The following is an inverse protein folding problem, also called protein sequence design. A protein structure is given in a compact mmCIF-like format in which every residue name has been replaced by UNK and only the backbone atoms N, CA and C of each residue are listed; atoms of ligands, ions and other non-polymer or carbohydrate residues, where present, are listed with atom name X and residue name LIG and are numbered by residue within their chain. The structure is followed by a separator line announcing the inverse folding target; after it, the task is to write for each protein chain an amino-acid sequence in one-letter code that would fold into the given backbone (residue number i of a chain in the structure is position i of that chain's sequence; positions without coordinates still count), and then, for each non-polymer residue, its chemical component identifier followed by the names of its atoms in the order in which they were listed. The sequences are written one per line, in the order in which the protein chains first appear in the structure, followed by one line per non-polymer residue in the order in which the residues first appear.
data_IF_772674725728
#
_entry.id   IF_772674725728
#
_cell.length_a   1.000
_cell.length_b   1.000
_cell.length_c   1.000
_cell.angle_alpha   90.00
_cell.angle_beta   90.00
_cell.angle_gamma   90.00
#
_symmetry.space_group_name_H-M   'P 1'
#
loop_
_entity.id
_entity.type
_entity.pdbx_description
1 polymer ?
2 non-polymer ?
3 non-polymer ?
4 non-polymer ?
5 non-polymer ?
6 non-polymer ?
7 non-polymer ?
8 non-polymer ?
9 non-polymer ?
10 non-polymer ?
11 water ?
#
# COMPACT_ATOMS: atom_id res chain seq x y z
N UNK A 1 -17.82 -17.10 12.62
CA UNK A 1 -16.82 -16.60 11.61
C UNK A 1 -15.50 -16.03 12.14
N UNK A 2 -14.47 -16.04 11.28
CA UNK A 2 -13.21 -15.29 11.49
C UNK A 2 -13.48 -13.85 12.00
N UNK A 3 -12.86 -13.53 13.13
CA UNK A 3 -13.16 -12.30 13.85
C UNK A 3 -12.21 -11.21 13.43
N UNK A 4 -12.80 -10.17 12.83
CA UNK A 4 -12.14 -9.11 12.12
C UNK A 4 -12.41 -7.74 12.73
N UNK A 5 -11.35 -7.04 13.13
CA UNK A 5 -11.42 -5.68 13.61
C UNK A 5 -11.00 -4.73 12.51
N UNK A 6 -11.47 -3.49 12.58
CA UNK A 6 -11.08 -2.46 11.68
C UNK A 6 -10.53 -1.30 12.51
N UNK A 7 -9.33 -0.83 12.17
CA UNK A 7 -8.81 0.45 12.66
C UNK A 7 -8.95 1.53 11.61
N UNK A 8 -9.45 2.70 11.99
CA UNK A 8 -9.83 3.73 11.06
C UNK A 8 -11.28 3.58 10.55
N UNK A 9 -12.20 3.13 11.41
CA UNK A 9 -13.54 2.70 11.02
C UNK A 9 -14.43 3.83 10.53
N UNK A 10 -14.13 5.02 10.97
CA UNK A 10 -14.79 6.24 10.48
C UNK A 10 -14.13 6.91 9.28
N UNK A 11 -13.01 6.42 8.77
CA UNK A 11 -12.36 7.04 7.60
C UNK A 11 -13.05 6.66 6.29
N UNK A 12 -12.58 7.25 5.21
CA UNK A 12 -13.21 7.06 3.93
C UNK A 12 -13.13 5.60 3.56
N UNK A 13 -11.99 4.98 3.78
CA UNK A 13 -11.83 3.61 3.38
C UNK A 13 -12.30 2.67 4.49
N UNK A 14 -11.92 3.00 5.72
CA UNK A 14 -12.30 2.15 6.84
C UNK A 14 -13.81 1.88 6.95
N UNK A 15 -14.62 2.92 6.83
CA UNK A 15 -16.07 2.79 6.91
C UNK A 15 -16.57 1.87 5.81
N UNK A 16 -15.97 1.94 4.64
CA UNK A 16 -16.28 0.99 3.57
C UNK A 16 -15.90 -0.41 3.99
N UNK A 17 -14.75 -0.52 4.67
CA UNK A 17 -14.31 -1.85 5.09
C UNK A 17 -15.24 -2.49 6.13
N UNK A 18 -15.73 -1.65 7.05
CA UNK A 18 -16.67 -2.08 8.07
C UNK A 18 -17.90 -2.72 7.41
N UNK A 19 -18.43 -2.01 6.41
CA UNK A 19 -19.59 -2.50 5.69
C UNK A 19 -19.30 -3.80 4.99
N UNK A 20 -18.09 -3.90 4.41
CA UNK A 20 -17.73 -5.11 3.73
C UNK A 20 -17.61 -6.32 4.66
N UNK A 21 -16.96 -6.14 5.79
CA UNK A 21 -16.78 -7.20 6.75
C UNK A 21 -18.14 -7.67 7.30
N UNK A 22 -18.96 -6.68 7.67
CA UNK A 22 -20.30 -6.92 8.23
C UNK A 22 -21.04 -7.74 7.23
N UNK A 23 -21.01 -7.33 5.96
CA UNK A 23 -21.75 -8.04 4.91
C UNK A 23 -21.22 -9.42 4.54
N UNK A 24 -19.94 -9.68 4.70
CA UNK A 24 -19.42 -11.00 4.37
C UNK A 24 -20.00 -12.07 5.33
N UNK A 25 -20.44 -13.18 4.76
CA UNK A 25 -20.96 -14.29 5.54
C UNK A 25 -19.99 -14.92 6.44
N UNK A 26 -18.74 -15.06 5.99
CA UNK A 26 -17.69 -15.82 6.71
C UNK A 26 -16.87 -14.96 7.72
N UNK A 27 -17.21 -13.68 7.82
CA UNK A 27 -16.43 -12.78 8.66
C UNK A 27 -17.35 -12.15 9.65
N UNK A 28 -16.87 -11.99 10.89
CA UNK A 28 -17.62 -11.39 11.94
C UNK A 28 -16.86 -10.15 12.44
N UNK A 29 -17.53 -9.01 12.42
CA UNK A 29 -16.96 -7.81 12.93
C UNK A 29 -16.80 -7.81 14.44
N UNK A 30 -15.57 -7.92 14.94
CA UNK A 30 -15.25 -7.86 16.39
C UNK A 30 -14.96 -6.45 16.99
N UNK A 31 -14.73 -5.44 16.17
CA UNK A 31 -14.37 -4.11 16.70
C UNK A 31 -14.32 -3.15 15.58
N UNK A 32 -14.65 -1.92 15.87
CA UNK A 32 -14.62 -0.82 14.92
C UNK A 32 -13.97 0.34 15.66
N UNK A 33 -12.69 0.60 15.53
CA UNK A 33 -12.05 1.69 16.28
C UNK A 33 -11.65 2.84 15.35
N UNK A 34 -11.79 4.04 15.88
CA UNK A 34 -11.28 5.21 15.21
C UNK A 34 -10.39 5.97 16.20
N UNK A 35 -10.04 7.21 15.90
CA UNK A 35 -9.06 7.96 16.72
C UNK A 35 -9.55 8.07 18.15
N UNK A 36 -8.67 7.83 19.11
CA UNK A 36 -9.10 7.94 20.50
C UNK A 36 -9.73 6.71 21.16
N UNK A 37 -10.05 5.67 20.38
CA UNK A 37 -10.45 4.35 20.92
C UNK A 37 -9.27 3.50 21.37
N UNK A 38 -9.31 2.94 22.58
CA UNK A 38 -8.15 2.19 22.99
C UNK A 38 -8.04 0.84 22.26
N UNK A 39 -6.80 0.48 22.00
CA UNK A 39 -6.52 -0.71 21.25
C UNK A 39 -6.91 -1.97 21.95
N UNK A 40 -7.04 -1.88 23.28
CA UNK A 40 -7.47 -3.07 24.04
C UNK A 40 -8.90 -3.54 23.74
N UNK A 41 -9.73 -2.67 23.15
CA UNK A 41 -10.99 -3.13 22.54
C UNK A 41 -10.83 -4.26 21.59
N UNK A 42 -9.71 -4.34 20.89
CA UNK A 42 -9.43 -5.44 19.95
C UNK A 42 -9.22 -6.74 20.66
N UNK A 43 -8.46 -6.68 21.75
CA UNK A 43 -8.15 -7.89 22.50
C UNK A 43 -9.37 -8.30 23.36
N UNK A 44 -10.06 -7.30 23.93
CA UNK A 44 -11.33 -7.59 24.67
C UNK A 44 -12.33 -8.33 23.76
N UNK A 45 -12.38 -7.94 22.48
CA UNK A 45 -13.30 -8.50 21.51
C UNK A 45 -12.82 -9.76 20.84
N UNK A 46 -11.72 -10.30 21.31
CA UNK A 46 -11.22 -11.52 20.72
C UNK A 46 -10.96 -11.47 19.20
N UNK A 47 -10.40 -10.36 18.75
CA UNK A 47 -10.15 -10.13 17.31
C UNK A 47 -8.98 -10.99 16.85
N UNK A 48 -9.14 -11.64 15.71
CA UNK A 48 -8.10 -12.54 15.20
C UNK A 48 -7.25 -11.78 14.16
N UNK A 49 -7.90 -10.93 13.37
CA UNK A 49 -7.31 -10.22 12.26
C UNK A 49 -7.84 -8.78 12.26
N UNK A 50 -6.94 -7.83 12.02
CA UNK A 50 -7.29 -6.42 11.94
C UNK A 50 -6.98 -5.86 10.55
N UNK A 51 -7.90 -5.03 10.07
CA UNK A 51 -7.73 -4.26 8.90
C UNK A 51 -7.39 -2.84 9.35
N UNK A 52 -6.29 -2.29 8.82
CA UNK A 52 -5.82 -0.94 9.23
C UNK A 52 -5.78 0.05 8.05
N UNK A 53 -6.60 1.11 8.13
CA UNK A 53 -6.64 2.26 7.21
C UNK A 53 -6.71 3.54 8.05
N UNK A 54 -5.57 3.94 8.59
CA UNK A 54 -5.47 5.01 9.57
C UNK A 54 -4.62 6.13 9.01
N UNK A 55 -3.41 6.31 9.52
CA UNK A 55 -2.60 7.46 9.18
C UNK A 55 -1.16 7.02 9.42
N UNK A 56 -0.22 7.47 8.56
CA UNK A 56 1.24 7.14 8.65
C UNK A 56 1.90 7.32 10.02
N UNK A 57 1.51 8.39 10.72
CA UNK A 57 1.90 8.70 12.09
C UNK A 57 1.44 7.75 13.20
N UNK A 58 0.46 6.91 12.95
CA UNK A 58 -0.05 5.99 13.99
C UNK A 58 0.07 4.51 13.67
N UNK A 59 0.29 4.18 12.40
CA UNK A 59 0.23 2.78 11.97
C UNK A 59 1.28 1.87 12.58
N UNK A 60 2.48 2.41 12.82
CA UNK A 60 3.54 1.55 13.40
C UNK A 60 3.21 1.23 14.84
N UNK A 61 2.71 2.23 15.57
CA UNK A 61 2.17 1.96 16.95
C UNK A 61 1.07 0.88 16.98
N UNK A 62 0.10 0.96 16.08
CA UNK A 62 -0.91 -0.08 15.92
C UNK A 62 -0.31 -1.40 15.60
N UNK A 63 0.63 -1.43 14.68
CA UNK A 63 1.24 -2.71 14.36
C UNK A 63 1.98 -3.33 15.56
N UNK A 64 2.66 -2.49 16.34
CA UNK A 64 3.45 -2.98 17.44
C UNK A 64 2.52 -3.67 18.44
N UNK A 65 1.37 -3.05 18.71
CA UNK A 65 0.35 -3.64 19.56
C UNK A 65 -0.22 -4.94 18.95
N UNK A 66 -0.57 -4.91 17.67
CA UNK A 66 -1.12 -6.10 17.06
C UNK A 66 -0.19 -7.27 17.20
N UNK A 67 1.05 -7.04 16.83
CA UNK A 67 2.04 -8.08 16.82
C UNK A 67 2.32 -8.58 18.23
N UNK A 68 2.52 -7.68 19.20
CA UNK A 68 2.75 -8.16 20.55
C UNK A 68 1.59 -9.08 20.92
N UNK A 69 0.35 -8.70 20.56
CA UNK A 69 -0.84 -9.48 20.95
C UNK A 69 -1.21 -10.61 20.04
N UNK A 70 -0.38 -10.93 19.07
CA UNK A 70 -0.62 -12.15 18.29
C UNK A 70 -1.73 -11.99 17.29
N UNK A 71 -2.12 -10.73 17.03
CA UNK A 71 -3.24 -10.40 16.12
C UNK A 71 -2.70 -10.15 14.70
N UNK A 72 -3.24 -10.90 13.74
CA UNK A 72 -2.86 -10.78 12.34
C UNK A 72 -3.36 -9.46 11.84
N UNK A 73 -2.65 -8.93 10.87
CA UNK A 73 -2.88 -7.56 10.39
C UNK A 73 -2.81 -7.51 8.88
N UNK A 74 -3.80 -6.85 8.30
CA UNK A 74 -3.87 -6.53 6.89
C UNK A 74 -3.91 -5.00 6.82
N UNK A 75 -2.83 -4.40 6.36
CA UNK A 75 -2.64 -2.96 6.49
C UNK A 75 -2.67 -2.32 5.12
N UNK A 76 -3.52 -1.31 4.98
CA UNK A 76 -3.54 -0.50 3.79
C UNK A 76 -2.94 0.89 4.00
N UNK A 77 -2.87 1.36 5.24
CA UNK A 77 -2.21 2.62 5.57
C UNK A 77 -0.85 2.72 4.89
N UNK A 78 -0.57 3.88 4.30
CA UNK A 78 0.72 4.09 3.64
C UNK A 78 1.71 4.80 4.55
N UNK A 79 2.86 5.19 3.98
CA UNK A 79 3.94 5.79 4.71
C UNK A 79 5.04 4.81 5.06
N UNK A 80 5.06 3.67 4.35
CA UNK A 80 6.01 2.65 4.67
C UNK A 80 7.32 2.85 3.90
N UNK A 81 8.37 2.27 4.42
CA UNK A 81 9.72 2.40 3.89
C UNK A 81 10.39 1.08 4.26
N UNK A 82 11.57 0.88 3.69
CA UNK A 82 12.38 -0.32 3.96
C UNK A 82 12.64 -0.44 5.46
N UNK A 83 12.97 0.69 6.10
CA UNK A 83 13.26 0.67 7.56
C UNK A 83 12.04 0.27 8.39
N UNK A 84 10.87 0.80 8.04
CA UNK A 84 9.62 0.39 8.71
C UNK A 84 9.30 -1.11 8.50
N UNK A 85 9.50 -1.62 7.28
CA UNK A 85 9.40 -3.06 7.03
C UNK A 85 10.42 -3.86 7.89
N UNK A 86 11.66 -3.40 7.98
CA UNK A 86 12.66 -4.13 8.79
C UNK A 86 12.16 -4.18 10.22
N UNK A 87 11.67 -3.04 10.68
CA UNK A 87 11.16 -2.95 12.05
C UNK A 87 10.02 -3.95 12.32
N UNK A 88 9.03 -3.97 11.41
CA UNK A 88 7.92 -4.91 11.52
C UNK A 88 8.44 -6.34 11.58
N UNK A 89 9.33 -6.68 10.68
CA UNK A 89 10.01 -8.00 10.70
C UNK A 89 10.69 -8.35 12.00
N UNK A 90 11.29 -7.34 12.61
CA UNK A 90 12.03 -7.53 13.85
C UNK A 90 11.06 -7.79 14.99
N UNK A 91 9.92 -7.10 14.99
CA UNK A 91 8.89 -7.42 16.00
C UNK A 91 8.33 -8.85 15.79
N UNK A 92 8.19 -9.28 14.54
CA UNK A 92 7.63 -10.61 14.24
C UNK A 92 8.53 -11.77 14.65
N UNK A 93 9.84 -11.52 14.77
CA UNK A 93 10.76 -12.52 15.29
C UNK A 93 10.25 -13.10 16.59
N UNK A 94 9.85 -12.23 17.51
CA UNK A 94 9.20 -12.66 18.80
C UNK A 94 7.84 -13.36 18.70
N UNK A 95 7.12 -13.21 17.59
CA UNK A 95 5.75 -13.77 17.45
C UNK A 95 5.64 -14.49 16.14
N UNK A 96 6.39 -15.59 16.00
CA UNK A 96 6.57 -16.21 14.69
C UNK A 96 5.32 -16.87 14.06
N UNK A 97 4.20 -16.94 14.79
CA UNK A 97 2.94 -17.38 14.19
C UNK A 97 2.00 -16.31 13.69
N UNK A 98 2.39 -15.05 13.84
CA UNK A 98 1.59 -13.93 13.49
C UNK A 98 1.91 -13.51 12.07
N UNK A 99 0.88 -13.30 11.27
CA UNK A 99 1.01 -12.88 9.91
C UNK A 99 0.64 -11.39 9.79
N UNK A 100 1.47 -10.63 9.05
CA UNK A 100 1.21 -9.25 8.70
C UNK A 100 1.39 -9.12 7.18
N UNK A 101 0.42 -8.48 6.54
CA UNK A 101 0.49 -8.17 5.13
C UNK A 101 0.25 -6.66 5.03
N UNK A 102 1.16 -5.99 4.36
CA UNK A 102 1.13 -4.58 4.18
C UNK A 102 1.13 -4.31 2.68
N UNK A 103 0.18 -3.53 2.17
CA UNK A 103 0.09 -3.28 0.75
C UNK A 103 -0.34 -1.88 0.55
N UNK A 104 0.41 -1.13 -0.28
CA UNK A 104 0.01 0.23 -0.60
C UNK A 104 -1.18 0.33 -1.54
N UNK A 105 -1.51 -0.75 -2.25
CA UNK A 105 -2.75 -0.74 -3.03
C UNK A 105 -3.42 -2.10 -3.15
N UNK A 106 -4.67 -2.16 -2.75
CA UNK A 106 -5.40 -3.39 -2.75
C UNK A 106 -6.23 -3.58 -4.03
N UNK A 107 -6.25 -2.60 -4.92
CA UNK A 107 -7.06 -2.67 -6.14
C UNK A 107 -6.26 -3.44 -7.19
N UNK A 108 -6.92 -4.39 -7.85
CA UNK A 108 -6.23 -5.32 -8.76
C UNK A 108 -5.51 -4.60 -9.93
N UNK A 109 -6.13 -3.55 -10.44
CA UNK A 109 -5.53 -2.77 -11.48
C UNK A 109 -4.20 -2.14 -11.08
N UNK A 110 -4.08 -1.73 -9.82
CA UNK A 110 -2.83 -1.15 -9.30
C UNK A 110 -1.79 -2.25 -9.09
N UNK A 111 -2.24 -3.42 -8.64
CA UNK A 111 -1.31 -4.53 -8.47
C UNK A 111 -0.73 -4.95 -9.82
N UNK A 112 -1.61 -5.08 -10.81
CA UNK A 112 -1.20 -5.43 -12.15
C UNK A 112 -0.22 -4.41 -12.72
N UNK A 113 -0.46 -3.12 -12.41
CA UNK A 113 0.35 -2.03 -12.89
C UNK A 113 1.77 -2.24 -12.40
N UNK A 114 1.91 -2.60 -11.15
CA UNK A 114 3.23 -2.73 -10.55
C UNK A 114 3.93 -3.89 -11.19
N UNK A 115 3.21 -4.99 -11.37
CA UNK A 115 3.77 -6.19 -11.98
C UNK A 115 4.19 -5.88 -13.41
N UNK A 116 3.35 -5.16 -14.17
CA UNK A 116 3.68 -4.80 -15.56
C UNK A 116 4.86 -3.86 -15.68
N UNK A 117 4.92 -2.86 -14.79
CA UNK A 117 6.04 -1.87 -14.77
C UNK A 117 7.37 -2.55 -14.58
N UNK A 118 7.36 -3.56 -13.71
CA UNK A 118 8.52 -4.41 -13.41
C UNK A 118 8.93 -5.12 -14.70
N UNK A 119 7.96 -5.65 -15.44
CA UNK A 119 8.31 -6.39 -16.67
C UNK A 119 8.79 -5.50 -17.77
N UNK A 120 8.26 -4.27 -17.82
CA UNK A 120 8.50 -3.37 -18.94
C UNK A 120 9.82 -2.65 -18.78
N UNK A 121 10.34 -2.54 -17.54
CA UNK A 121 11.30 -1.46 -17.26
C UNK A 121 12.58 -1.51 -18.07
N UNK A 122 13.09 -2.71 -18.31
CA UNK A 122 14.39 -2.86 -18.96
C UNK A 122 14.35 -2.58 -20.47
N UNK A 123 13.16 -2.44 -21.06
CA UNK A 123 13.07 -2.13 -22.48
C UNK A 123 13.16 -0.62 -22.80
N UNK A 124 13.19 0.24 -21.79
CA UNK A 124 13.09 1.67 -22.08
C UNK A 124 14.27 2.45 -21.54
N UNK A 125 14.58 3.57 -22.15
CA UNK A 125 15.66 4.46 -21.68
C UNK A 125 15.23 5.22 -20.46
N UNK A 126 13.94 5.55 -20.41
CA UNK A 126 13.39 6.51 -19.43
C UNK A 126 12.19 5.90 -18.70
N UNK A 127 12.08 6.18 -17.40
CA UNK A 127 10.89 5.88 -16.62
C UNK A 127 10.61 6.90 -15.53
N UNK A 128 9.32 7.27 -15.48
CA UNK A 128 8.77 8.14 -14.46
C UNK A 128 7.42 7.66 -13.99
N UNK A 129 7.03 8.13 -12.80
CA UNK A 129 5.72 7.93 -12.27
C UNK A 129 5.10 9.26 -11.91
N UNK A 130 3.85 9.40 -12.32
CA UNK A 130 2.95 10.48 -11.90
C UNK A 130 1.79 9.81 -11.15
N UNK A 131 1.44 10.36 -9.99
CA UNK A 131 0.31 9.90 -9.17
C UNK A 131 -0.54 11.08 -8.86
N UNK A 132 -1.82 10.81 -8.76
CA UNK A 132 -2.79 11.86 -8.61
C UNK A 132 -3.85 11.37 -7.62
N UNK A 133 -4.09 12.17 -6.59
CA UNK A 133 -4.97 11.77 -5.53
C UNK A 133 -5.76 12.98 -5.00
N UNK A 134 -6.87 12.69 -4.33
CA UNK A 134 -7.66 13.67 -3.61
C UNK A 134 -6.72 14.53 -2.70
N UNK A 135 -7.13 15.78 -2.40
CA UNK A 135 -6.29 16.68 -1.60
C UNK A 135 -6.42 16.58 -0.04
N UNK A 136 -7.04 15.53 0.48
CA UNK A 136 -6.98 15.14 1.92
C UNK A 136 -5.84 14.19 2.23
N UNK A 137 -5.03 13.81 1.25
CA UNK A 137 -4.02 12.77 1.44
C UNK A 137 -2.80 13.31 2.19
N UNK A 138 -2.44 12.63 3.25
CA UNK A 138 -1.35 13.06 4.14
C UNK A 138 0.01 12.92 3.50
N UNK A 139 0.20 11.86 2.73
CA UNK A 139 1.55 11.51 2.22
C UNK A 139 1.78 11.77 0.71
N UNK A 140 2.98 12.26 0.38
CA UNK A 140 3.42 12.45 -1.05
C UNK A 140 4.88 12.09 -1.18
N UNK A 141 5.23 11.31 -2.15
CA UNK A 141 4.36 10.67 -3.05
C UNK A 141 3.63 9.48 -2.39
N UNK A 142 2.65 8.96 -3.10
CA UNK A 142 1.82 7.90 -2.61
C UNK A 142 2.66 6.65 -2.38
N UNK A 143 2.17 5.80 -1.50
CA UNK A 143 2.78 4.48 -1.32
C UNK A 143 2.91 3.59 -2.56
N UNK A 144 1.87 3.58 -3.40
CA UNK A 144 1.83 2.83 -4.64
C UNK A 144 2.92 3.31 -5.62
N UNK A 145 3.01 4.64 -5.75
CA UNK A 145 4.00 5.23 -6.67
C UNK A 145 5.42 4.98 -6.19
N UNK A 146 5.65 5.18 -4.89
CA UNK A 146 6.98 4.87 -4.29
C UNK A 146 7.32 3.39 -4.53
N UNK A 147 6.40 2.49 -4.22
CA UNK A 147 6.71 1.06 -4.45
C UNK A 147 7.01 0.78 -5.92
N UNK A 148 6.21 1.38 -6.81
CA UNK A 148 6.36 1.22 -8.27
C UNK A 148 7.70 1.67 -8.76
N UNK A 149 8.15 2.80 -8.27
CA UNK A 149 9.45 3.33 -8.65
C UNK A 149 10.56 2.39 -8.17
N UNK A 150 10.45 1.83 -6.96
CA UNK A 150 11.52 0.92 -6.47
C UNK A 150 11.57 -0.31 -7.32
N UNK A 151 10.40 -0.82 -7.69
CA UNK A 151 10.38 -1.97 -8.54
C UNK A 151 11.07 -1.72 -9.87
N UNK A 152 10.88 -0.51 -10.39
CA UNK A 152 11.41 -0.19 -11.70
C UNK A 152 12.89 -0.07 -11.60
N UNK A 153 13.32 0.69 -10.61
CA UNK A 153 14.74 0.82 -10.22
C UNK A 153 15.46 -0.52 -10.06
N UNK A 154 14.87 -1.41 -9.29
CA UNK A 154 15.40 -2.76 -9.12
C UNK A 154 15.56 -3.45 -10.46
N UNK A 155 14.54 -3.38 -11.30
CA UNK A 155 14.52 -4.04 -12.60
C UNK A 155 15.50 -3.42 -13.57
N UNK A 156 15.85 -2.14 -13.39
CA UNK A 156 16.84 -1.48 -14.28
C UNK A 156 18.26 -1.42 -13.70
N UNK A 157 18.54 -2.18 -12.67
CA UNK A 157 19.89 -2.32 -12.08
C UNK A 157 20.85 -2.67 -13.21
N UNK A 158 21.96 -1.96 -13.24
CA UNK A 158 22.93 -2.15 -14.31
C UNK A 158 22.61 -1.50 -15.66
N UNK A 159 21.51 -0.77 -15.81
CA UNK A 159 21.29 0.04 -17.01
C UNK A 159 21.58 1.53 -16.71
N UNK A 160 21.74 2.34 -17.77
CA UNK A 160 22.03 3.74 -17.50
C UNK A 160 20.83 4.47 -16.88
N UNK A 161 21.12 5.50 -16.08
CA UNK A 161 19.99 6.27 -15.58
C UNK A 161 19.23 6.98 -16.69
N UNK A 162 18.03 7.44 -16.36
CA UNK A 162 17.19 8.24 -17.27
C UNK A 162 18.03 9.36 -17.84
N UNK A 163 18.00 9.52 -19.15
CA UNK A 163 18.65 10.72 -19.68
C UNK A 163 17.92 12.00 -19.32
N UNK A 164 18.71 13.04 -19.06
CA UNK A 164 18.13 14.33 -18.73
C UNK A 164 19.14 15.43 -18.87
N UNK A 165 18.90 16.32 -19.81
CA UNK A 165 19.75 17.47 -20.09
C UNK A 165 19.46 18.71 -19.25
N UNK A 166 18.51 18.62 -18.32
CA UNK A 166 18.07 19.78 -17.54
C UNK A 166 19.26 20.53 -16.96
N UNK A 167 19.45 21.77 -17.33
CA UNK A 167 20.55 22.53 -16.83
C UNK A 167 20.06 23.78 -16.06
N UNK A 168 18.80 24.17 -16.19
CA UNK A 168 18.26 25.24 -15.40
C UNK A 168 16.81 24.81 -14.98
N UNK A 169 16.50 24.96 -13.70
CA UNK A 169 15.35 24.35 -13.10
C UNK A 169 14.77 25.08 -11.89
N UNK A 170 13.45 25.22 -11.79
CA UNK A 170 12.79 25.62 -10.55
C UNK A 170 12.84 24.45 -9.56
N UNK A 171 13.02 24.72 -8.25
CA UNK A 171 13.05 23.56 -7.31
C UNK A 171 11.76 22.73 -7.28
N UNK A 172 11.92 21.42 -7.25
CA UNK A 172 10.79 20.52 -7.27
C UNK A 172 10.22 20.24 -8.64
N UNK A 173 10.59 21.01 -9.66
CA UNK A 173 10.11 20.76 -11.00
C UNK A 173 10.20 19.28 -11.45
N UNK A 174 11.34 18.63 -11.20
CA UNK A 174 11.60 17.27 -11.70
C UNK A 174 11.11 16.16 -10.76
N UNK A 175 10.29 16.50 -9.78
CA UNK A 175 9.68 15.54 -8.89
C UNK A 175 10.61 15.08 -7.79
N UNK A 176 10.17 14.06 -7.06
CA UNK A 176 10.95 13.41 -6.03
C UNK A 176 11.81 12.34 -6.63
N UNK A 177 13.01 12.13 -6.07
CA UNK A 177 13.90 11.09 -6.53
C UNK A 177 13.64 9.85 -5.68
N UNK A 178 13.06 8.82 -6.29
CA UNK A 178 12.89 7.53 -5.67
C UNK A 178 13.75 6.53 -6.39
N UNK A 179 14.90 6.20 -5.83
CA UNK A 179 15.86 5.28 -6.48
C UNK A 179 16.19 5.61 -7.94
N UNK A 180 16.32 6.91 -8.21
CA UNK A 180 16.59 7.42 -9.53
C UNK A 180 15.38 7.56 -10.43
N UNK A 181 14.16 7.28 -9.92
CA UNK A 181 12.94 7.42 -10.69
C UNK A 181 12.23 8.68 -10.24
N UNK A 182 12.09 9.67 -11.13
CA UNK A 182 11.23 10.81 -10.84
C UNK A 182 9.77 10.45 -10.50
N UNK A 183 9.27 10.95 -9.38
CA UNK A 183 7.93 10.64 -9.01
C UNK A 183 7.22 11.93 -8.72
N UNK A 184 6.08 12.17 -9.38
CA UNK A 184 5.37 13.44 -9.21
C UNK A 184 3.99 13.23 -8.57
N UNK A 185 3.61 14.12 -7.66
CA UNK A 185 2.36 14.00 -6.91
C UNK A 185 1.40 15.19 -7.14
N UNK A 186 0.29 14.90 -7.80
CA UNK A 186 -0.78 15.85 -7.99
C UNK A 186 -1.78 15.67 -6.87
N UNK A 187 -2.24 16.77 -6.27
CA UNK A 187 -3.30 16.67 -5.26
C UNK A 187 -4.41 17.59 -5.74
N UNK A 188 -5.55 16.99 -6.09
CA UNK A 188 -6.60 17.72 -6.79
C UNK A 188 -7.98 17.33 -6.31
N UNK A 189 -8.80 18.31 -5.94
CA UNK A 189 -10.23 18.07 -5.67
C UNK A 189 -10.85 17.32 -6.87
N UNK A 190 -11.75 16.37 -6.59
CA UNK A 190 -12.47 15.62 -7.62
C UNK A 190 -11.86 14.22 -7.72
N UNK A 191 -10.54 14.13 -7.50
CA UNK A 191 -9.83 12.85 -7.56
C UNK A 191 -10.10 11.91 -6.41
N UNK A 192 -9.84 10.63 -6.67
CA UNK A 192 -9.79 9.58 -5.67
C UNK A 192 -8.35 9.08 -5.69
N UNK A 193 -8.06 8.03 -6.45
CA UNK A 193 -6.68 7.53 -6.48
C UNK A 193 -6.23 7.05 -7.87
N UNK A 194 -5.12 7.61 -8.32
CA UNK A 194 -4.71 7.50 -9.72
C UNK A 194 -3.19 7.48 -9.86
N UNK A 195 -2.72 6.75 -10.86
CA UNK A 195 -1.30 6.66 -11.17
C UNK A 195 -1.07 6.30 -12.67
N UNK A 196 -0.02 6.86 -13.27
CA UNK A 196 0.45 6.60 -14.64
C UNK A 196 1.94 6.33 -14.52
N UNK A 197 2.36 5.16 -14.93
CA UNK A 197 3.77 4.84 -15.10
C UNK A 197 4.07 5.10 -16.55
N UNK A 198 5.16 5.79 -16.81
CA UNK A 198 5.54 6.20 -18.13
C UNK A 198 6.90 5.70 -18.50
N UNK A 199 6.99 5.04 -19.64
CA UNK A 199 8.23 4.59 -20.12
C UNK A 199 8.43 5.17 -21.49
N UNK A 200 9.68 5.48 -21.81
CA UNK A 200 10.04 6.01 -23.12
C UNK A 200 11.36 5.50 -23.68
N UNK A 201 11.40 5.43 -25.00
CA UNK A 201 12.62 5.11 -25.77
C UNK A 201 12.39 5.79 -27.13
N UNK A 202 13.26 5.52 -28.09
CA UNK A 202 13.26 6.24 -29.35
C UNK A 202 11.88 6.21 -30.05
N UNK A 203 11.29 7.39 -30.24
CA UNK A 203 10.08 7.54 -31.01
C UNK A 203 8.80 6.98 -30.37
N UNK A 204 8.86 6.48 -29.13
CA UNK A 204 7.71 5.82 -28.52
C UNK A 204 7.66 5.88 -26.98
N UNK A 205 6.42 5.81 -26.45
CA UNK A 205 6.15 5.70 -25.02
C UNK A 205 5.12 4.67 -24.71
N UNK A 206 5.22 4.16 -23.49
CA UNK A 206 4.25 3.24 -22.95
C UNK A 206 3.77 3.77 -21.64
N UNK A 207 2.45 3.83 -21.49
CA UNK A 207 1.84 4.37 -20.29
C UNK A 207 0.97 3.29 -19.65
N UNK A 208 1.21 3.02 -18.36
CA UNK A 208 0.41 2.10 -17.60
C UNK A 208 -0.30 2.83 -16.55
N UNK A 209 -1.64 2.95 -16.72
CA UNK A 209 -2.45 3.81 -15.89
C UNK A 209 -3.56 3.07 -15.13
N UNK A 210 -3.70 3.44 -13.87
CA UNK A 210 -4.70 2.93 -13.00
C UNK A 210 -5.53 4.05 -12.41
N UNK A 211 -6.82 3.80 -12.29
CA UNK A 211 -7.78 4.72 -11.71
C UNK A 211 -8.66 3.92 -10.78
N UNK A 212 -8.69 4.29 -9.50
CA UNK A 212 -9.77 3.90 -8.57
C UNK A 212 -10.71 5.11 -8.49
N UNK A 213 -11.91 4.91 -9.00
CA UNK A 213 -12.97 5.94 -9.02
C UNK A 213 -13.77 5.92 -7.73
N UNK A 214 -13.80 4.76 -7.09
CA UNK A 214 -14.52 4.49 -5.89
C UNK A 214 -13.67 3.64 -4.89
N UNK A 215 -13.78 3.92 -3.59
CA UNK A 215 -13.07 3.13 -2.58
C UNK A 215 -13.52 1.67 -2.43
N UNK A 216 -14.66 1.32 -3.04
CA UNK A 216 -15.09 -0.08 -3.22
C UNK A 216 -14.09 -0.92 -3.99
N UNK A 217 -13.24 -0.28 -4.80
CA UNK A 217 -12.19 -0.98 -5.53
C UNK A 217 -11.16 -1.58 -4.61
N UNK A 218 -11.05 -1.11 -3.36
CA UNK A 218 -10.07 -1.73 -2.42
C UNK A 218 -10.61 -2.95 -1.68
N UNK A 219 -11.90 -3.20 -1.76
CA UNK A 219 -12.52 -4.23 -0.92
C UNK A 219 -12.11 -5.68 -1.29
N UNK A 220 -12.20 -6.08 -2.55
CA UNK A 220 -11.89 -7.47 -2.82
C UNK A 220 -10.46 -7.87 -2.41
N UNK A 221 -9.52 -6.99 -2.69
CA UNK A 221 -8.10 -7.25 -2.35
C UNK A 221 -7.91 -7.43 -0.83
N UNK A 222 -8.56 -6.56 -0.07
CA UNK A 222 -8.55 -6.66 1.37
C UNK A 222 -9.21 -7.94 1.87
N UNK A 223 -10.39 -8.24 1.41
CA UNK A 223 -11.07 -9.46 1.91
C UNK A 223 -10.30 -10.72 1.57
N UNK A 224 -9.70 -10.74 0.37
CA UNK A 224 -8.80 -11.82 -0.04
C UNK A 224 -7.60 -11.96 0.92
N UNK A 225 -7.00 -10.85 1.30
CA UNK A 225 -5.87 -10.89 2.24
C UNK A 225 -6.32 -11.32 3.58
N UNK A 226 -7.48 -10.84 4.02
CA UNK A 226 -8.02 -11.22 5.31
C UNK A 226 -8.27 -12.74 5.37
N UNK A 227 -8.90 -13.29 4.34
CA UNK A 227 -9.20 -14.72 4.31
C UNK A 227 -7.98 -15.60 4.18
N UNK A 228 -6.89 -15.08 3.63
CA UNK A 228 -5.67 -15.87 3.41
C UNK A 228 -4.48 -15.54 4.32
N UNK A 229 -4.69 -14.61 5.24
CA UNK A 229 -3.63 -14.03 6.00
C UNK A 229 -2.76 -15.08 6.74
N UNK A 230 -3.40 -16.15 7.28
CA UNK A 230 -2.67 -17.19 8.06
C UNK A 230 -1.74 -18.14 7.27
N UNK A 231 -1.99 -18.31 5.99
CA UNK A 231 -1.03 -19.00 5.14
C UNK A 231 0.42 -18.52 5.12
N UNK A 232 0.67 -17.24 5.41
CA UNK A 232 2.02 -16.71 5.27
C UNK A 232 2.36 -16.11 6.61
N UNK A 233 3.03 -16.88 7.47
CA UNK A 233 3.43 -16.29 8.76
C UNK A 233 4.55 -15.31 8.50
N UNK A 234 4.70 -14.30 9.33
CA UNK A 234 5.63 -13.27 8.98
C UNK A 234 4.99 -12.17 8.12
N UNK A 235 5.85 -11.44 7.43
CA UNK A 235 5.50 -10.23 6.75
C UNK A 235 5.39 -10.52 5.26
N UNK A 236 4.30 -10.10 4.67
CA UNK A 236 4.15 -10.11 3.22
C UNK A 236 3.98 -8.66 2.82
N UNK A 237 4.72 -8.19 1.83
CA UNK A 237 4.55 -6.85 1.32
C UNK A 237 3.86 -6.96 -0.03
N UNK A 238 2.75 -6.27 -0.18
CA UNK A 238 2.01 -6.26 -1.44
C UNK A 238 1.01 -7.37 -1.48
N UNK A 239 0.03 -7.21 -2.35
CA UNK A 239 -0.94 -8.25 -2.61
C UNK A 239 -0.46 -9.33 -3.62
N UNK A 240 0.47 -8.97 -4.49
CA UNK A 240 0.99 -9.84 -5.55
C UNK A 240 1.28 -11.31 -5.11
N UNK A 241 1.93 -11.56 -3.94
CA UNK A 241 2.21 -12.98 -3.56
C UNK A 241 0.97 -13.86 -3.27
N UNK A 242 -0.19 -13.27 -2.99
CA UNK A 242 -1.43 -14.00 -2.88
C UNK A 242 -2.04 -14.25 -4.27
N UNK A 243 -1.46 -13.71 -5.34
CA UNK A 243 -2.07 -13.92 -6.65
C UNK A 243 -1.20 -14.80 -7.51
N UNK A 244 -1.82 -15.47 -8.46
CA UNK A 244 -1.08 -16.21 -9.47
C UNK A 244 -0.97 -15.36 -10.73
N UNK A 245 0.28 -14.99 -11.07
CA UNK A 245 0.57 -14.03 -12.16
C UNK A 245 1.61 -14.57 -13.18
X LIG B 1 -3.46 6.19 -1.38
X LIG B 1 -2.76 5.24 -2.03
X LIG B 1 -3.42 4.29 -2.81
X LIG B 1 -4.78 4.37 -2.93
X LIG B 1 -5.51 5.37 -2.25
X LIG B 1 -4.81 6.29 -1.46
X LIG B 1 -1.26 5.19 -1.87
X LIG B 1 -0.74 5.97 -0.99
X LIG B 1 -0.55 4.44 -2.63
X LIG B 1 -5.50 7.43 -0.79
X LIG B 1 -6.72 7.71 -0.96
X LIG B 1 -4.84 8.13 -0.05
X LIG C 1 -8.99 9.00 6.28
X LIG C 1 -8.38 10.21 6.91
X LIG C 1 -10.29 9.14 5.56
X LIG C 1 -9.29 7.97 7.44
X LIG C 1 -8.31 7.61 8.41
X LIG C 1 -9.11 7.32 9.71
X LIG C 1 -8.21 6.83 10.70
X LIG C 1 -9.76 8.58 10.30
X LIG C 1 -11.18 8.40 10.56
X LIG C 1 -8.94 8.79 11.55
X LIG C 1 -9.66 9.42 12.58
X LIG C 1 -8.59 7.37 11.93
X LIG C 1 -7.49 7.21 12.87
X LIG C 1 -6.49 8.08 13.08
X LIG C 1 -5.67 7.64 14.05
X LIG C 1 -6.15 6.48 14.45
X LIG C 1 -5.76 5.53 15.45
X LIG C 1 -4.66 5.80 16.16
X LIG C 1 -6.52 4.43 15.59
X LIG C 1 -7.63 4.20 14.87
X LIG C 1 -8.07 5.06 13.93
X LIG C 1 -7.36 6.20 13.69
X LIG C 1 -7.87 8.33 5.31
X LIG C 1 -8.20 7.30 4.10
X LIG C 1 -9.25 6.31 4.54
X LIG C 1 -8.28 8.18 2.90
X LIG C 1 -6.79 6.56 4.06
X LIG C 1 -6.15 6.04 5.23
X LIG C 1 -4.81 5.44 4.84
X LIG C 1 -4.89 4.36 3.88
X LIG C 1 -3.89 6.46 4.18
X LIG C 1 -2.54 6.24 4.70
X LIG C 1 -4.00 6.20 2.68
X LIG C 1 -2.86 6.59 1.93
X LIG C 1 -4.12 4.67 2.68
X LIG C 1 -4.86 4.04 1.61
X LIG C 1 -4.46 2.83 1.19
X LIG C 1 -5.12 2.11 0.21
X LIG C 1 -4.66 0.74 -0.19
X LIG C 1 -5.29 0.10 -1.08
X LIG C 1 -3.64 0.19 0.45
X LIG C 1 -6.42 2.65 -0.39
X LIG C 1 -6.76 3.93 0.15
X LIG C 1 -6.01 4.57 1.14
X LIG D 1 6.70 8.87 1.96
X LIG D 1 5.46 8.33 2.57
X LIG D 1 6.64 10.37 2.22
X LIG D 1 7.87 8.22 2.62
X LIG D 1 6.76 8.34 0.54
X LIG E 1 8.75 3.62 13.78
X LIG E 1 7.81 4.43 13.93
X LIG E 1 8.92 2.63 14.53
X LIG E 1 9.71 3.83 12.65
X LIG E 1 9.77 5.07 12.01
X LIG E 1 10.68 5.28 10.98
X LIG E 1 11.49 4.22 10.56
X LIG E 1 11.42 2.96 11.19
X LIG E 1 10.54 2.78 12.24
X LIG F 1 5.36 4.06 16.77
X LIG F 1 6.42 3.69 15.99
X LIG F 1 6.93 2.52 16.45
X LIG F 1 6.21 2.13 17.52
X LIG F 1 5.22 3.09 17.72
X LIG G 1 -10.72 8.22 -15.31
X LIG G 1 -10.62 6.83 -16.01
X LIG G 1 -10.34 6.74 -17.45
X LIG G 1 -9.04 6.37 -17.96
X LIG G 1 -9.10 6.15 -19.48
X LIG G 1 -8.40 7.07 -20.33
X LIG G 1 -8.98 7.18 -21.68
X LIG H 1 -19.97 -10.49 8.50
X LIG I 1 16.49 0.31 -24.79
X LIG I 1 17.04 0.74 -26.05
X LIG I 1 17.48 -0.48 -23.94
X LIG I 1 17.68 0.20 -22.69
X LIG J 1 -5.77 -13.92 18.83
X LIG J 1 -4.59 -14.72 19.14
X LIG J 1 -6.84 -14.13 19.88
X LIG J 1 -7.90 -14.95 19.34
X LIG K 1 14.34 14.01 -9.15
X LIG K 1 15.40 15.00 -9.13
X LIG K 1 14.47 12.93 -10.20
X LIG K 1 15.65 12.08 -10.20
X LIG L 1 -8.48 -10.62 -6.95
X LIG L 1 -8.98 -9.52 -6.15
X LIG L 1 -9.50 -11.75 -7.06
X LIG L 1 -8.89 -12.92 -7.66
X LIG M 1 18.49 7.38 -4.50
X LIG M 1 18.97 7.69 -5.81
X LIG M 1 17.51 8.49 -4.08
X LIG M 1 16.35 7.99 -3.39
X LIG N 1 22.67 11.55 -18.71
X LIG N 1 21.93 12.53 -19.49
X LIG N 1 22.12 11.38 -17.28
X LIG N 1 21.76 12.65 -16.70
X LIG O 1 1.49 -5.63 -5.02
#
# INVERSE_FOLDING_TARGET
GMRVGVLGAKGKVGATMVRAVAAADDLTLSAELDAGDPLSLLTDGNTEVVIDFTHPDVVMGNLEFLIDNGIHAVVGTTGFTAERFQQVESWLVAKPNTSVLIAPNFAIGAVLSMHFAKQAARFFDSAEVIELHHPHKADAPSGTAARTAKLIAEARKGLPPNPDATSTSLPGARGADVDGIPVHAVRLAGLVAHQEVLFGTEGETLTIRHDSLDRTSFVPGVLLAVRRIAERPGLTVGLEPLLDL
PDC N1 C2 C3 C4 C5 C6 C7 O1 O2 C8 O3 O4
NAI PA O1A O2A O5B C5B C4B O4B C3B O3B C2B O2B C1B N9A C8A N7A C5A C6A N6A N1A C2A N3A C4A O3 PN O1N O2N O5D C5D C4D O4D C3D O3D C2D O2D C1D N1N C2N C3N C7N O7N N7N C4N C5N C6N
SO4 S O1 O2 O3 O4
BEZ C O1 O2 C1 C2 C3 C4 C5 C6
IMD N1 C2 N3 C4 C5
PG4 C3 C4 O3 C5 C6 O4 C7
NA NA
EDO C1 O1 C2 O2
EDO C1 O1 C2 O2
EDO C1 O1 C2 O2
EDO C1 O1 C2 O2
EDO C1 O1 C2 O2
EDO C1 O1 C2 O2
CL CL
#
